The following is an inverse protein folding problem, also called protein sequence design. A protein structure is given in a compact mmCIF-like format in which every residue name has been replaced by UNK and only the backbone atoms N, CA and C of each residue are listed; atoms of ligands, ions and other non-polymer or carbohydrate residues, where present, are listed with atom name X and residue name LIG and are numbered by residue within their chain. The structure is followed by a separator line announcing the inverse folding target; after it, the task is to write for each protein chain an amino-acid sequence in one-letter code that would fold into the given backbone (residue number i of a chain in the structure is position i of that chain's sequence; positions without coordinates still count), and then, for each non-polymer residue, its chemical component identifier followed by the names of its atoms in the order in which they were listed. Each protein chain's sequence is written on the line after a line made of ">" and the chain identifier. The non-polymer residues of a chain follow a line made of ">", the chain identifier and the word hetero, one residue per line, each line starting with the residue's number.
data_IF_499917074434
#
_entry.id   IF_499917074434
#
_cell.length_a   1.000
_cell.length_b   1.000
_cell.length_c   1.000
_cell.angle_alpha   90.00
_cell.angle_beta   90.00
_cell.angle_gamma   90.00
#
_symmetry.space_group_name_H-M   'P 1'
#
loop_
_entity.id
_entity.type
_entity.pdbx_description
1 polymer ?
#
# COMPACT_ATOMS: atom_id res chain seq x y z
N UNK A 1 -16.24 27.77 7.04
CA UNK A 1 -16.67 26.38 7.55
C UNK A 1 -15.20 25.86 7.46
N UNK A 2 -15.02 26.23 8.55
CA UNK A 2 -13.85 24.50 8.46
C UNK A 2 -14.29 23.38 9.21
N UNK A 3 -14.25 22.36 7.96
CA UNK A 3 -14.63 20.77 8.19
C UNK A 3 -13.85 20.30 9.32
N UNK A 4 -14.71 19.43 10.03
CA UNK A 4 -14.08 18.71 11.24
C UNK A 4 -14.16 17.26 10.35
N UNK A 5 -13.04 16.97 10.30
CA UNK A 5 -12.92 15.43 9.58
C UNK A 5 -11.84 15.55 9.16
N UNK A 6 -10.66 16.07 8.78
CA UNK A 6 -9.66 15.37 7.77
C UNK A 6 -8.44 14.42 8.93
N UNK A 7 -9.00 13.56 9.55
CA UNK A 7 -8.52 12.92 10.29
C UNK A 7 -8.52 11.45 9.87
N UNK A 8 -8.22 10.77 9.12
CA UNK A 8 -8.11 9.66 9.04
C UNK A 8 -8.95 9.07 7.74
N UNK A 9 -8.03 8.55 7.04
CA UNK A 9 -8.04 7.05 5.78
C UNK A 9 -7.76 7.95 4.52
N UNK A 10 -6.90 8.24 3.64
CA UNK A 10 -6.30 8.83 2.79
C UNK A 10 -5.79 10.23 3.38
N UNK A 11 -4.19 10.61 2.92
CA UNK A 11 -4.01 11.75 3.45
C UNK A 11 -4.46 12.45 2.30
N UNK A 12 -5.02 13.36 2.13
CA UNK A 12 -5.73 14.38 0.54
C UNK A 12 -4.89 15.35 0.87
N UNK A 13 -4.15 15.65 -0.07
CA UNK A 13 -2.98 16.90 -0.10
C UNK A 13 -4.40 17.98 -0.57
N UNK A 14 -3.80 19.18 0.27
CA UNK A 14 -4.70 20.28 -0.02
C UNK A 14 -3.41 21.82 -0.34
N UNK A 15 -3.93 22.20 -1.48
CA UNK A 15 -3.63 22.93 -1.68
C UNK A 15 -4.40 24.66 -1.97
N UNK A 16 -4.25 25.41 -1.01
CA UNK A 16 -4.71 26.99 -1.02
C UNK A 16 -4.54 27.71 -2.33
N UNK A 17 -5.76 28.18 -2.52
CA UNK A 17 -5.39 29.12 -3.87
C UNK A 17 -6.46 30.56 -3.15
N UNK A 18 -5.98 31.53 -2.92
CA UNK A 18 -6.46 32.50 -1.85
C UNK A 18 -5.59 34.50 -2.67
N UNK A 19 -6.49 35.03 -2.22
CA UNK A 19 -6.43 36.68 -2.50
C UNK A 19 -5.22 37.18 -1.52
N UNK A 20 -5.47 36.26 0.01
CA UNK A 20 -4.21 37.01 0.69
C UNK A 20 -2.91 36.55 0.83
N UNK A 21 -2.36 37.40 0.72
CA UNK A 21 -0.94 37.94 0.20
C UNK A 21 0.12 37.89 1.23
N UNK A 22 0.10 37.65 2.59
CA UNK A 22 0.51 38.32 3.96
C UNK A 22 1.44 36.93 4.12
N UNK A 23 2.59 37.07 4.39
CA UNK A 23 2.80 35.95 4.90
C UNK A 23 2.44 35.32 6.34
N UNK A 24 2.19 36.02 6.92
CA UNK A 24 1.70 35.33 8.43
C UNK A 24 0.68 34.32 8.03
N UNK A 25 -0.53 34.50 6.88
CA UNK A 25 -1.57 33.80 6.42
C UNK A 25 -0.69 32.59 5.68
N UNK A 26 0.41 32.64 4.97
CA UNK A 26 0.88 31.29 4.47
C UNK A 26 1.27 30.21 5.16
N UNK A 27 2.14 31.14 6.17
CA UNK A 27 2.70 30.20 7.51
C UNK A 27 1.37 29.74 8.33
N UNK A 28 0.42 30.23 8.29
CA UNK A 28 -0.93 29.71 9.57
C UNK A 28 -1.56 29.06 8.48
N UNK A 29 -1.88 28.96 7.49
CA UNK A 29 -2.49 27.71 6.32
C UNK A 29 -1.47 26.39 6.21
N UNK A 30 -0.30 26.80 6.11
CA UNK A 30 0.69 25.82 5.94
C UNK A 30 0.75 24.75 7.25
N UNK A 31 0.72 26.08 8.98
CA UNK A 31 0.62 25.45 10.17
C UNK A 31 -0.66 24.66 10.32
N UNK A 32 -1.57 24.51 9.88
CA UNK A 32 -2.89 24.53 9.62
C UNK A 32 -3.10 22.75 8.61
N UNK A 33 -1.74 22.14 8.24
CA UNK A 33 -2.01 21.44 7.66
C UNK A 33 -2.05 21.22 6.07
N UNK A 34 -2.09 22.47 5.36
CA UNK A 34 -2.21 23.02 3.97
C UNK A 34 -0.52 22.01 3.47
N UNK A 35 -0.73 21.58 2.23
CA UNK A 35 0.31 21.37 1.57
C UNK A 35 0.97 22.03 0.66
N UNK A 36 0.38 23.44 0.32
CA UNK A 36 0.52 24.18 -0.47
C UNK A 36 -0.14 25.60 -0.38
N UNK A 37 0.04 26.41 -0.84
CA UNK A 37 0.07 27.80 -0.42
C UNK A 37 0.05 28.85 -2.15
N UNK A 38 -0.78 29.24 -2.49
CA UNK A 38 -0.69 30.17 -3.94
C UNK A 38 -1.71 31.24 -3.44
N UNK A 39 -0.94 32.59 -3.87
CA UNK A 39 -1.62 33.63 -4.35
C UNK A 39 -2.18 33.85 -5.29
N UNK A 40 -3.45 34.58 -5.49
CA UNK A 40 -4.18 35.58 -6.44
C UNK A 40 -3.71 36.72 -6.70
N UNK A 41 -3.18 37.12 -8.00
CA UNK A 41 -3.71 36.48 -8.97
C UNK A 41 -2.54 35.57 -9.49
N UNK A 42 -2.52 34.22 -9.84
CA UNK A 42 -1.53 33.30 -10.33
C UNK A 42 -1.76 32.94 -11.73
N UNK A 43 -1.04 33.15 -12.69
CA UNK A 43 -0.75 32.24 -14.12
C UNK A 43 -1.20 31.19 -13.70
N UNK A 44 -1.76 30.15 -14.98
CA UNK A 44 -1.82 28.82 -15.04
C UNK A 44 -0.93 27.83 -15.12
N UNK A 45 0.20 28.39 -15.62
CA UNK A 45 1.55 27.39 -15.76
C UNK A 45 2.03 27.48 -14.03
N UNK A 46 1.52 28.33 -13.58
CA UNK A 46 2.18 27.85 -11.80
C UNK A 46 1.45 27.49 -11.14
N UNK A 47 0.11 27.58 -11.57
CA UNK A 47 -1.04 26.36 -10.55
C UNK A 47 -0.59 25.13 -11.16
N UNK A 48 -0.62 25.03 -12.06
CA UNK A 48 -0.47 23.42 -13.10
C UNK A 48 1.17 22.88 -12.52
N UNK A 49 1.86 23.83 -12.47
CA UNK A 49 3.62 23.46 -12.08
C UNK A 49 3.45 22.66 -10.08
N UNK A 50 2.78 23.92 -9.32
CA UNK A 50 2.43 23.16 -7.85
C UNK A 50 1.91 21.87 -7.87
N UNK A 51 0.53 21.97 -8.45
CA UNK A 51 -0.14 21.01 -8.88
C UNK A 51 0.26 19.27 -8.79
N UNK A 52 1.09 19.71 -10.17
CA UNK A 52 2.54 18.69 -10.43
C UNK A 52 3.05 18.30 -9.37
N UNK A 53 4.11 19.21 -8.86
CA UNK A 53 4.26 18.85 -7.80
C UNK A 53 4.13 17.88 -6.84
N UNK A 54 3.11 18.45 -6.37
CA UNK A 54 2.25 17.84 -5.29
C UNK A 54 1.70 16.47 -5.55
N UNK A 55 1.45 15.68 -6.74
CA UNK A 55 0.80 15.03 -7.12
C UNK A 55 2.40 14.14 -7.27
N UNK A 56 3.05 14.61 -8.01
CA UNK A 56 4.87 13.52 -7.78
C UNK A 56 5.53 13.09 -6.54
N UNK A 57 5.41 14.53 -5.50
CA UNK A 57 5.47 13.78 -3.80
C UNK A 57 4.64 13.19 -3.32
N UNK A 58 3.48 12.61 -3.66
CA UNK A 58 2.44 11.57 -3.27
C UNK A 58 2.86 10.40 -4.03
N UNK A 59 3.34 10.19 -5.31
CA UNK A 59 3.58 9.23 -5.83
C UNK A 59 5.05 8.81 -5.45
N UNK A 60 6.27 9.68 -4.77
CA UNK A 60 6.90 9.46 -4.42
C UNK A 60 7.05 8.73 -2.94
N UNK A 61 6.29 9.32 -2.12
CA UNK A 61 5.24 8.97 -0.63
C UNK A 61 5.05 7.78 -0.70
N UNK A 62 4.30 7.26 -1.70
CA UNK A 62 3.34 6.18 -1.91
C UNK A 62 4.11 4.74 -2.55
N UNK A 63 5.29 5.18 -2.87
CA UNK A 63 5.80 4.07 -3.34
C UNK A 63 7.34 4.13 -2.25
N UNK A 64 7.91 5.23 -1.24
CA UNK A 64 8.67 4.58 -0.19
C UNK A 64 7.85 3.77 0.75
N UNK A 65 6.49 3.73 0.98
CA UNK A 65 5.95 2.25 1.83
C UNK A 65 5.34 1.38 1.14
N UNK A 66 5.63 1.19 -0.10
CA UNK A 66 5.36 0.08 -0.95
C UNK A 66 6.60 -0.75 -1.12
N UNK A 67 6.22 -2.39 -0.94
CA UNK A 67 7.05 -3.37 -0.87
C UNK A 67 6.62 -4.30 -2.55
N UNK A 68 8.05 -3.91 -3.43
CA UNK A 68 7.98 -4.85 -4.68
C UNK A 68 8.43 -6.40 -4.53
N UNK A 69 7.09 -6.89 -5.19
CA UNK A 69 7.06 -8.22 -5.14
C UNK A 69 7.39 -8.76 -6.59
N UNK A 70 7.65 -7.97 -7.62
CA UNK A 70 8.01 -8.21 -9.07
C UNK A 70 6.44 -8.53 -9.38
N UNK A 71 6.26 -7.88 -10.65
CA UNK A 71 4.80 -7.41 -11.02
C UNK A 71 3.97 -7.09 -10.12
N UNK A 72 3.88 -6.75 -8.71
CA UNK A 72 3.10 -5.97 -8.18
C UNK A 72 4.16 -5.32 -7.06
N UNK A 73 3.51 -4.54 -6.34
CA UNK A 73 3.21 -3.63 -5.53
C UNK A 73 2.48 -3.96 -4.26
N UNK A 74 2.88 -3.82 -2.92
CA UNK A 74 2.16 -4.03 -1.36
C UNK A 74 2.26 -3.34 -0.59
N UNK A 75 1.09 -2.56 -0.24
CA UNK A 75 0.92 -1.81 0.61
C UNK A 75 1.09 -2.76 2.07
N UNK A 76 1.97 -1.97 2.84
CA UNK A 76 2.09 -3.38 4.67
C UNK A 76 1.17 -2.88 5.24
N UNK A 77 0.32 -1.51 5.51
CA UNK A 77 -0.21 -0.84 6.25
C UNK A 77 -1.87 -1.25 5.82
N UNK A 78 -1.92 -1.15 5.04
CA UNK A 78 -3.14 -0.74 4.56
C UNK A 78 -3.37 -2.58 3.52
N UNK A 79 -2.93 -3.46 3.41
CA UNK A 79 -2.75 -4.71 2.46
C UNK A 79 -3.06 -4.38 0.71
N UNK A 80 -3.11 -3.43 0.39
CA UNK A 80 -3.63 -3.05 -0.68
C UNK A 80 -2.63 -3.28 -1.41
N UNK A 81 -3.21 -4.78 -2.92
CA UNK A 81 -2.07 -5.43 -3.38
C UNK A 81 -2.13 -4.21 -5.08
N UNK A 82 -1.17 -3.97 -5.68
CA UNK A 82 -1.46 -3.15 -6.91
C UNK A 82 -0.89 -3.84 -7.99
N UNK A 83 -1.43 -4.07 -8.68
CA UNK A 83 -0.75 -4.83 -10.33
C UNK A 83 -1.00 -4.16 -11.73
N UNK A 84 -0.65 -3.50 -12.55
CA UNK A 84 -0.68 -3.12 -13.41
C UNK A 84 -1.77 -1.51 -13.31
N UNK A 85 -2.80 -1.68 -13.86
CA UNK A 85 -4.08 -1.17 -13.47
C UNK A 85 -4.97 -1.28 -12.66
N UNK A 86 -4.66 -2.32 -12.30
CA UNK A 86 -5.94 -3.28 -10.91
C UNK A 86 -5.53 -2.76 -9.96
N UNK A 87 -6.04 -2.26 -8.60
CA UNK A 87 -5.81 -2.61 -6.92
C UNK A 87 -6.74 -3.10 -6.45
N UNK A 88 -6.55 -3.90 -5.67
CA UNK A 88 -7.22 -4.83 -4.37
C UNK A 88 -7.06 -4.78 -3.10
N UNK A 89 -7.55 -4.53 -2.22
CA UNK A 89 -7.61 -4.35 -0.69
C UNK A 89 -7.78 -5.68 -0.23
N UNK A 90 -6.44 -6.62 -0.04
CA UNK A 90 -6.71 -8.23 1.10
C UNK A 90 -7.14 -7.99 2.16
N UNK A 91 -7.96 -8.67 2.47
CA UNK A 91 -8.62 -9.19 3.73
C UNK A 91 -7.42 -9.28 4.83
N UNK A 92 -7.62 -9.74 6.42
CA UNK A 92 -6.04 -9.32 7.16
C UNK A 92 -5.71 -10.56 7.04
N UNK A 93 -5.92 -11.84 6.82
CA UNK A 93 -4.69 -13.05 6.98
C UNK A 93 -4.73 -13.27 5.64
N UNK A 94 -5.12 -12.71 4.42
CA UNK A 94 -4.30 -13.13 3.02
C UNK A 94 -3.27 -11.85 2.82
N UNK A 95 -3.54 -10.71 3.49
CA UNK A 95 -2.66 -9.85 3.55
C UNK A 95 -1.10 -10.16 4.48
N UNK A 96 -1.36 -10.33 5.78
CA UNK A 96 -0.50 -11.06 6.37
C UNK A 96 0.10 -12.42 5.75
N UNK A 97 -0.19 -13.46 5.24
CA UNK A 97 0.27 -14.16 4.70
C UNK A 97 1.17 -13.69 3.17
N UNK A 98 0.41 -12.86 2.35
CA UNK A 98 1.41 -12.17 1.53
C UNK A 98 2.70 -11.34 1.51
N UNK A 99 2.52 -10.48 2.30
CA UNK A 99 3.50 -9.73 3.27
C UNK A 99 4.63 -10.57 4.14
N UNK A 100 4.01 -11.68 4.35
CA UNK A 100 5.81 -12.37 5.17
C UNK A 100 6.21 -13.18 4.53
N UNK A 101 5.17 -13.64 2.98
CA UNK A 101 6.13 -14.58 2.11
C UNK A 101 6.78 -13.47 1.76
N UNK A 102 6.58 -11.98 1.09
CA UNK A 102 7.44 -11.09 0.21
C UNK A 102 8.64 -10.83 0.85
N UNK A 103 8.66 -10.69 2.29
CA UNK A 103 9.44 -10.50 3.32
C UNK A 103 10.42 -11.15 3.32
N UNK A 104 10.17 -12.59 3.36
CA UNK A 104 11.00 -13.71 3.29
C UNK A 104 11.49 -14.18 2.04
N UNK A 105 10.92 -13.36 1.01
CA UNK A 105 11.12 -14.26 -0.41
C UNK A 105 13.00 -14.22 -0.40
N UNK A 106 13.61 -14.86 -1.34
CA UNK A 106 13.04 -16.13 -2.05
C UNK A 106 12.92 -17.45 -0.90
N UNK A 107 13.25 -17.05 0.54
CA UNK A 107 13.07 -17.80 0.88
C UNK A 107 11.85 -18.63 1.65
N UNK A 108 11.84 -19.68 2.01
CA UNK A 108 10.49 -20.26 2.58
C UNK A 108 10.40 -20.22 3.94
N UNK A 109 8.85 -20.02 3.86
CA UNK A 109 8.03 -19.48 5.29
C UNK A 109 7.42 -21.20 5.59
N UNK A 110 7.85 -21.63 7.21
CA UNK A 110 7.21 -22.91 7.67
C UNK A 110 5.88 -22.42 7.96
N UNK A 111 5.13 -23.43 7.57
CA UNK A 111 3.39 -23.35 8.40
C UNK A 111 3.66 -22.97 9.90
N UNK A 112 4.26 -23.50 10.80
CA UNK A 112 4.54 -23.01 12.14
C UNK A 112 4.62 -21.24 12.00
N UNK A 113 5.61 -20.46 11.42
CA UNK A 113 5.83 -19.30 11.01
C UNK A 113 4.41 -18.84 11.14
N UNK A 114 3.91 -19.14 10.03
CA UNK A 114 2.99 -18.78 9.41
C UNK A 114 1.46 -18.32 10.50
N UNK A 115 1.62 -19.79 11.33
CA UNK A 115 0.36 -19.78 12.10
C UNK A 115 0.73 -18.83 13.18
N UNK A 116 1.99 -18.63 13.83
CA UNK A 116 2.29 -16.95 15.03
C UNK A 116 1.94 -16.27 13.86
N UNK A 117 1.97 -15.91 12.59
CA UNK A 117 1.60 -14.38 12.26
C UNK A 117 0.46 -14.23 12.33
N UNK A 118 -0.66 -15.34 11.64
CA UNK A 118 -1.93 -15.26 11.98
C UNK A 118 -2.51 -15.45 13.22
N UNK A 119 -2.21 -16.44 14.08
CA UNK A 119 -2.90 -16.41 15.04
C UNK A 119 -2.35 -16.14 16.34
N UNK A 120 -1.13 -15.61 16.38
CA UNK A 120 -0.20 -15.53 17.77
C UNK A 120 0.64 -16.52 18.57
N UNK A 121 -0.09 -18.26 17.86
CA UNK A 121 0.92 -19.21 18.20
C UNK A 121 0.34 -20.65 17.38
N UNK A 122 0.99 -21.44 17.59
CA UNK A 122 0.95 -22.31 16.75
C UNK A 122 1.38 -23.73 17.25
N UNK A 123 0.65 -23.34 18.10
CA UNK A 123 -0.25 -24.63 19.62
C UNK A 123 -1.01 -25.36 18.92
N UNK A 124 -2.18 -24.86 18.31
CA UNK A 124 -3.18 -25.36 17.58
C UNK A 124 -3.42 -24.92 15.93
N UNK A 125 -2.59 -25.95 15.22
CA UNK A 125 -2.55 -26.22 14.17
C UNK A 125 -3.73 -26.42 13.70
N UNK A 126 -5.28 -25.51 13.08
CA UNK A 126 -6.14 -25.70 12.01
C UNK A 126 -5.28 -25.34 10.61
N UNK A 127 -4.48 -26.69 9.98
CA UNK A 127 -4.02 -26.61 8.19
C UNK A 127 -5.09 -26.24 7.31
N UNK A 128 -6.25 -26.59 7.87
CA UNK A 128 -7.37 -26.60 7.21
C UNK A 128 -8.02 -24.87 6.73
N UNK A 129 -7.74 -24.33 7.88
CA UNK A 129 -7.87 -22.52 7.96
C UNK A 129 -7.21 -21.94 7.53
N UNK A 130 -5.51 -22.60 7.34
CA UNK A 130 -4.26 -22.11 6.38
C UNK A 130 -4.58 -22.16 5.29
N UNK A 131 -5.35 -23.62 4.71
CA UNK A 131 -5.49 -23.75 3.40
C UNK A 131 -6.50 -22.79 2.53
N UNK A 132 -7.59 -22.26 3.28
CA UNK A 132 -8.54 -21.75 3.32
C UNK A 132 -7.90 -20.33 2.41
N UNK A 133 -7.07 -19.75 3.24
CA UNK A 133 -6.63 -18.48 3.35
C UNK A 133 -5.86 -18.13 2.21
N UNK A 134 -4.93 -19.73 1.75
CA UNK A 134 -3.92 -19.79 0.70
C UNK A 134 -4.88 -19.41 -0.44
N UNK A 135 -6.21 -20.57 -0.31
CA UNK A 135 -6.51 -20.70 -1.80
C UNK A 135 -7.68 -19.09 -2.06
N UNK A 136 -7.86 -18.31 -1.17
CA UNK A 136 -8.54 -17.41 -1.10
C UNK A 136 -7.57 -16.19 -1.87
N UNK A 137 -6.75 -16.31 -1.29
CA UNK A 137 -5.53 -15.31 -2.02
C UNK A 137 -4.91 -15.73 -3.22
N UNK A 138 -4.68 -17.00 -3.62
CA UNK A 138 -4.68 -17.81 -5.12
C UNK A 138 -5.62 -17.09 -5.86
N UNK A 139 -6.37 -17.43 -5.27
CA UNK A 139 -7.67 -16.74 -6.30
C UNK A 139 -7.48 -15.28 -6.63
N UNK A 140 -7.26 -14.68 -5.43
CA UNK A 140 -7.22 -13.38 -5.65
C UNK A 140 -5.84 -12.66 -6.80
N UNK A 141 -4.65 -13.04 -6.57
CA UNK A 141 -3.27 -13.45 -7.54
C UNK A 141 -3.76 -13.48 -8.58
N UNK A 142 -4.50 -14.35 -9.28
CA UNK A 142 -5.09 -14.58 -10.76
C UNK A 142 -5.84 -13.65 -11.60
N UNK A 143 -6.80 -13.27 -10.41
CA UNK A 143 -8.02 -12.38 -10.98
C UNK A 143 -6.91 -10.84 -11.33
N UNK A 144 -5.59 -10.83 -10.76
CA UNK A 144 -4.87 -9.40 -11.29
C UNK A 144 -3.57 -10.20 -12.10
N UNK A 145 -3.60 -11.18 -12.72
CA UNK A 145 -2.57 -11.85 -13.48
C UNK A 145 -1.70 -12.12 -12.57
N UNK A 146 -1.59 -12.50 -11.06
CA UNK A 146 -0.09 -12.84 -10.99
C UNK A 146 -0.18 -14.54 -10.50
N UNK A 147 -0.64 -15.12 -11.35
CA UNK A 147 -0.84 -16.46 -11.47
C UNK A 147 0.32 -17.46 -10.74
N UNK A 148 0.22 -18.75 -9.99
CA UNK A 148 1.11 -19.22 -9.63
C UNK A 148 2.20 -18.94 -9.23
N UNK A 149 2.50 -17.56 -8.46
CA UNK A 149 3.10 -16.76 -7.41
C UNK A 149 4.09 -17.24 -6.13
N UNK A 150 2.70 -18.27 -5.84
CA UNK A 150 2.92 -18.96 -4.81
C UNK A 150 3.17 -20.58 -4.53
N UNK A 151 4.23 -20.55 -4.12
CA UNK A 151 4.56 -22.23 -4.13
C UNK A 151 4.69 -22.83 -3.02
N UNK A 152 3.92 -24.13 -3.01
CA UNK A 152 3.63 -25.05 -1.80
C UNK A 152 5.16 -25.81 -1.85
N UNK A 153 5.90 -26.24 -1.31
CA UNK A 153 7.06 -26.95 -1.00
C UNK A 153 6.72 -28.03 -0.05
N UNK A 154 6.08 -29.29 -0.12
CA UNK A 154 5.57 -30.49 0.58
C UNK A 154 6.55 -30.71 1.53
N UNK A 155 5.67 -30.26 3.15
CA UNK A 155 6.38 -30.66 4.30
C UNK A 155 7.44 -29.52 4.75
N UNK A 156 7.76 -28.52 3.71
CA UNK A 156 8.64 -27.54 4.30
C UNK A 156 7.41 -26.28 4.41
N UNK A 157 6.89 -26.06 3.63
CA UNK A 157 6.14 -24.20 3.62
C UNK A 157 5.94 -24.00 2.62
N UNK A 158 5.71 -22.48 2.50
CA UNK A 158 5.42 -21.89 1.41
C UNK A 158 6.66 -20.78 1.31
N UNK A 159 6.51 -20.50 -0.29
CA UNK A 159 7.67 -18.89 -0.45
C UNK A 159 6.93 -18.11 -1.83
N UNK A 160 7.06 -17.33 -2.13
CA UNK A 160 6.87 -16.25 -3.04
C UNK A 160 7.97 -16.41 -3.99
N UNK A 161 7.80 -17.05 -5.16
CA UNK A 161 8.33 -16.94 -6.58
C UNK A 161 8.79 -15.64 -6.85
N UNK A 162 10.51 -15.67 -7.33
CA UNK A 162 10.41 -14.49 -8.58
C UNK A 162 9.80 -14.67 -9.66
N UNK A 163 10.03 -13.52 -10.01
CA UNK A 163 9.01 -13.21 -10.97
C UNK A 163 10.61 -13.28 -12.31
N UNK A 164 10.83 -13.99 -12.96
CA UNK A 164 11.36 -14.69 -14.02
C UNK A 164 11.33 -14.06 -14.95
N UNK A 165 11.99 -12.90 -15.37
CA UNK A 165 11.62 -11.90 -16.51
C UNK A 165 12.27 -12.72 -17.71
N UNK A 166 11.01 -13.02 -18.54
CA UNK A 166 10.98 -13.42 -20.12
C UNK A 166 11.63 -12.73 -21.07
#
# INVERSE_FOLDING_TARGET
>A
RVSRGLGDVYKRQVLILTARDKLQDELHALGLGADDYLTKPCNTERLLARIKNLLRRKEEQMQQGLLNGGGFLLDPNTFTLYAGKKSYVLPQNEGKILLTLLKSSPNLVSKSDLFHVLWGTAEFIDENALQVNFTRLRKTLREVGLDDRIETVRGQGYRLKEQVEV
#
